data_IF_722414604872
#
_entry.id   IF_722414604872
#
_cell.length_a   1.000
_cell.length_b   1.000
_cell.length_c   1.000
_cell.angle_alpha   90.00
_cell.angle_beta   90.00
_cell.angle_gamma   90.00
#
_symmetry.space_group_name_H-M   'P 1'
#
loop_
_entity.id
_entity.type
_entity.pdbx_description
1 polymer ?
#
# COMPACT_ATOMS: atom_id res chain seq x y z
N UNK A 1 11.14 13.27 -14.33
CA UNK A 1 10.34 12.93 -15.61
C UNK A 1 8.60 13.39 -14.82
N UNK A 2 7.85 12.97 -14.24
CA UNK A 2 6.37 13.29 -13.93
C UNK A 2 6.53 14.57 -13.79
N UNK A 3 7.45 15.52 -13.12
CA UNK A 3 6.95 16.85 -12.97
C UNK A 3 7.23 17.57 -14.54
N UNK A 4 7.99 17.25 -15.30
CA UNK A 4 8.08 17.92 -16.70
C UNK A 4 6.84 17.44 -17.40
N UNK A 5 6.36 15.92 -17.61
CA UNK A 5 5.45 15.78 -18.52
C UNK A 5 4.21 16.15 -17.63
N UNK A 6 3.74 16.62 -16.39
CA UNK A 6 2.96 17.24 -15.55
C UNK A 6 2.69 18.72 -16.27
N UNK A 7 3.71 18.91 -16.41
CA UNK A 7 4.13 20.52 -16.88
C UNK A 7 3.57 21.13 -18.50
N UNK A 8 3.80 20.14 -19.11
CA UNK A 8 3.73 19.76 -20.62
C UNK A 8 2.59 19.17 -20.90
N UNK A 9 1.47 19.92 -20.87
CA UNK A 9 -0.13 19.88 -21.46
C UNK A 9 -1.02 19.73 -20.24
N UNK A 10 -2.35 19.05 -20.42
CA UNK A 10 -3.04 18.60 -19.40
C UNK A 10 -2.80 17.57 -18.39
N UNK A 11 -2.48 18.68 -17.24
CA UNK A 11 -2.34 17.23 -16.21
C UNK A 11 -3.14 15.84 -15.61
N UNK A 12 -4.40 16.07 -16.78
CA UNK A 12 -5.44 14.84 -16.42
C UNK A 12 -5.04 14.13 -17.11
N UNK A 13 -4.15 14.06 -18.55
CA UNK A 13 -3.42 12.99 -19.23
C UNK A 13 -3.07 12.33 -18.50
N UNK A 14 -3.49 10.52 -18.82
CA UNK A 14 -3.03 9.52 -18.54
C UNK A 14 -1.47 9.37 -18.85
N UNK A 15 -0.93 8.47 -17.46
CA UNK A 15 0.78 8.71 -17.78
C UNK A 15 1.01 7.18 -18.41
N UNK A 16 0.40 6.22 -18.33
CA UNK A 16 0.15 5.04 -19.33
C UNK A 16 -1.17 4.40 -19.79
N UNK A 17 -0.95 3.58 -20.62
CA UNK A 17 -1.86 2.88 -21.43
C UNK A 17 -3.14 2.15 -20.21
N UNK A 18 -4.35 2.70 -20.05
CA UNK A 18 -5.30 1.54 -19.13
C UNK A 18 -5.13 0.32 -19.63
N UNK A 19 -4.48 -0.24 -18.45
CA UNK A 19 -4.37 -1.85 -18.77
C UNK A 19 -5.72 -2.54 -17.58
N UNK A 20 -6.54 -2.05 -17.22
CA UNK A 20 -7.43 -2.72 -16.30
C UNK A 20 -9.19 -2.16 -16.48
N UNK A 21 -9.07 -2.11 -18.30
CA UNK A 21 -10.39 -1.80 -18.57
C UNK A 21 -11.73 -3.36 -18.08
N UNK A 22 -12.77 -2.39 -17.82
CA UNK A 22 -13.73 -3.60 -17.79
C UNK A 22 -13.79 -4.74 -18.78
N UNK A 23 -14.06 -5.68 -18.55
CA UNK A 23 -13.95 -6.86 -19.53
C UNK A 23 -12.04 -7.33 -19.62
N UNK A 24 -10.88 -6.62 -19.35
CA UNK A 24 -9.89 -7.19 -19.53
C UNK A 24 -9.21 -7.70 -18.18
N UNK A 25 -8.28 -8.65 -18.51
CA UNK A 25 -7.60 -9.48 -17.20
C UNK A 25 -6.48 -9.15 -17.42
N UNK A 26 -5.60 -8.32 -16.78
CA UNK A 26 -4.24 -8.07 -17.04
C UNK A 26 -3.11 -9.48 -16.42
N UNK A 27 -2.75 -10.00 -17.67
CA UNK A 27 -2.14 -11.93 -17.02
C UNK A 27 -1.45 -11.48 -15.74
N UNK A 28 -0.44 -10.58 -15.85
CA UNK A 28 0.72 -10.40 -14.68
C UNK A 28 0.44 -9.78 -13.57
N UNK A 29 -1.13 -8.79 -13.41
CA UNK A 29 -0.94 -8.05 -12.50
C UNK A 29 -1.36 -9.17 -10.87
N UNK A 30 -1.98 -10.29 -10.97
CA UNK A 30 -2.67 -11.09 -9.76
C UNK A 30 -1.08 -11.33 -9.28
N UNK A 31 -0.02 -12.12 -9.74
CA UNK A 31 1.47 -12.16 -9.57
C UNK A 31 2.20 -10.71 -9.17
N UNK A 32 1.91 -9.51 -8.80
CA UNK A 32 2.41 -8.58 -8.35
C UNK A 32 1.46 -8.21 -6.90
N UNK A 33 0.26 -8.98 -6.71
CA UNK A 33 -0.40 -8.19 -5.97
C UNK A 33 -0.76 -9.58 -4.58
N UNK A 34 -1.04 -10.66 -5.05
CA UNK A 34 -1.28 -11.93 -4.18
C UNK A 34 -0.78 -13.53 -5.20
N UNK A 35 -0.33 -14.27 -3.86
CA UNK A 35 -0.75 -15.60 -4.51
C UNK A 35 -2.01 -16.46 -4.79
N UNK A 36 -2.85 -15.99 -3.67
CA UNK A 36 -4.06 -16.32 -3.95
C UNK A 36 -4.94 -15.80 -4.84
N UNK A 37 -5.34 -16.85 -5.57
CA UNK A 37 -6.37 -16.51 -7.54
C UNK A 37 -7.31 -16.06 -7.47
N UNK A 38 -8.15 -16.84 -6.69
CA UNK A 38 -9.26 -16.89 -5.83
C UNK A 38 -9.83 -15.54 -5.33
N UNK A 39 -8.85 -14.70 -4.56
CA UNK A 39 -9.04 -13.82 -4.00
C UNK A 39 -9.30 -12.53 -4.90
N UNK A 40 -7.92 -12.82 -5.66
CA UNK A 40 -7.66 -11.72 -6.51
C UNK A 40 -8.82 -11.77 -7.79
N UNK A 41 -9.72 -12.95 -7.59
CA UNK A 41 -11.04 -13.04 -9.09
C UNK A 41 -12.25 -12.08 -8.41
N UNK A 42 -12.52 -12.07 -7.10
CA UNK A 42 -13.27 -11.09 -6.48
C UNK A 42 -13.16 -9.36 -7.04
N UNK A 43 -11.69 -9.30 -7.13
CA UNK A 43 -11.45 -7.73 -7.69
C UNK A 43 -12.13 -7.39 -9.47
N UNK A 44 -12.23 -8.87 -10.17
CA UNK A 44 -12.68 -8.87 -11.45
C UNK A 44 -14.23 -8.80 -11.25
N UNK A 45 -14.79 -10.01 -10.37
CA UNK A 45 -16.02 -10.09 -10.22
C UNK A 45 -16.65 -8.67 -9.97
N UNK A 46 -16.04 -7.77 -8.74
CA UNK A 46 -16.34 -6.51 -9.07
C UNK A 46 -16.53 -5.43 -9.79
N UNK A 47 -15.83 -5.29 -10.74
CA UNK A 47 -15.47 -4.92 -11.95
C UNK A 47 -16.39 -5.10 -12.65
N UNK A 48 -16.82 -6.36 -13.17
CA UNK A 48 -17.73 -6.75 -13.41
C UNK A 48 -19.37 -6.17 -13.22
N UNK A 49 -19.29 -6.45 -11.93
CA UNK A 49 -20.84 -5.99 -11.02
C UNK A 49 -20.96 -4.79 -10.83
N UNK A 50 -19.96 -4.01 -11.03
CA UNK A 50 -19.96 -2.49 -10.75
C UNK A 50 -18.57 -1.79 -11.25
N UNK A 51 -18.74 -1.28 -13.19
CA UNK A 51 -17.91 -1.09 -13.86
C UNK A 51 -17.72 0.02 -13.59
N UNK A 52 -17.81 0.72 -12.28
CA UNK A 52 -18.26 2.26 -12.23
C UNK A 52 -17.07 2.55 -11.15
N UNK A 53 -16.50 1.49 -10.50
CA UNK A 53 -15.36 1.07 -9.72
C UNK A 53 -13.93 0.79 -10.27
N UNK A 54 -13.92 0.23 -11.78
CA UNK A 54 -13.28 0.49 -12.32
C UNK A 54 -12.41 1.78 -12.43
N UNK A 55 -11.42 1.84 -11.73
CA UNK A 55 -10.26 3.26 -11.99
C UNK A 55 -9.57 3.06 -13.34
N UNK A 56 -9.35 4.43 -14.01
CA UNK A 56 -8.93 4.58 -14.76
C UNK A 56 -7.13 4.49 -14.37
N UNK A 57 -6.52 4.56 -15.52
CA UNK A 57 -4.73 4.57 -15.17
C UNK A 57 -4.72 6.12 -14.31
N UNK A 58 -3.58 6.11 -13.88
CA UNK A 58 -3.08 7.77 -13.28
C UNK A 58 -3.01 8.53 -13.86
N UNK A 59 -2.62 9.65 -13.88
CA UNK A 59 -2.65 10.56 -14.53
C UNK A 59 -1.34 11.22 -14.16
N UNK A 60 -0.82 12.15 -15.48
CA UNK A 60 0.45 12.81 -14.67
C UNK A 60 0.91 13.71 -13.60
N UNK A 61 -0.69 14.91 -13.34
CA UNK A 61 -0.78 15.07 -12.50
C UNK A 61 -0.69 14.55 -10.95
N UNK A 62 -1.66 13.29 -10.97
CA UNK A 62 -1.35 12.02 -9.84
C UNK A 62 0.46 11.77 -9.56
N UNK A 63 1.06 11.32 -10.44
CA UNK A 63 1.92 10.69 -10.17
C UNK A 63 3.07 12.08 -9.96
N UNK A 64 3.26 13.09 -10.40
CA UNK A 64 3.78 14.14 -10.13
C UNK A 64 3.65 14.76 -8.43
N UNK A 65 2.09 14.36 -7.92
CA UNK A 65 1.66 14.81 -6.72
C UNK A 65 2.49 13.32 -5.71
N UNK A 66 2.33 12.20 -6.11
CA UNK A 66 2.79 11.33 -5.36
C UNK A 66 3.97 11.49 -4.94
N UNK A 67 4.99 11.44 -5.89
CA UNK A 67 6.17 11.68 -5.84
C UNK A 67 6.62 12.54 -5.17
N UNK A 68 5.93 13.84 -4.99
CA UNK A 68 5.82 15.35 -4.68
C UNK A 68 5.89 14.76 -2.68
N UNK A 69 4.67 15.01 -2.94
CA UNK A 69 4.39 13.84 -1.37
C UNK A 69 5.51 12.58 -0.42
N UNK A 70 6.02 11.58 -1.12
CA UNK A 70 6.49 10.80 -0.75
C UNK A 70 7.97 11.91 -0.59
N UNK A 71 8.45 12.22 -1.31
CA UNK A 71 9.94 13.55 -1.09
C UNK A 71 9.19 14.14 0.39
N UNK A 72 8.09 14.77 0.51
CA UNK A 72 7.80 15.58 1.79
C UNK A 72 7.95 14.95 2.94
N UNK A 73 7.77 13.85 2.99
CA UNK A 73 7.60 12.92 4.03
C UNK A 73 8.95 12.66 4.52
N UNK A 74 10.03 12.48 3.69
CA UNK A 74 11.24 12.22 4.17
C UNK A 74 12.15 13.59 4.73
N UNK A 75 11.34 14.11 4.50
CA UNK A 75 11.83 16.02 5.03
C UNK A 75 12.73 15.81 6.71
N UNK A 76 13.43 16.20 7.19
CA UNK A 76 13.94 15.91 8.45
C UNK A 76 12.96 16.68 9.45
N UNK A 77 12.53 15.84 10.67
CA UNK A 77 11.13 16.32 11.56
C UNK A 77 9.75 15.69 11.10
N UNK A 78 9.35 15.26 9.74
CA UNK A 78 8.12 15.03 9.58
C UNK A 78 7.91 13.76 9.90
N UNK A 79 8.70 12.54 10.09
CA UNK A 79 8.37 11.13 10.30
C UNK A 79 8.74 11.13 11.90
N UNK A 80 9.66 11.65 12.57
CA UNK A 80 9.65 11.94 14.01
C UNK A 80 9.32 12.43 14.51
N UNK A 81 7.88 13.41 13.88
CA UNK A 81 6.82 14.09 14.47
C UNK A 81 6.09 13.34 14.70
N UNK A 82 5.81 12.47 14.12
CA UNK A 82 4.55 11.32 14.12
C UNK A 82 4.74 11.09 15.64
N UNK A 83 3.49 11.14 16.58
CA UNK A 83 3.52 10.75 17.61
C UNK A 83 2.84 9.53 17.69
N UNK A 84 1.67 9.57 17.29
CA UNK A 84 0.61 8.30 17.54
C UNK A 84 1.32 6.68 16.85
N UNK A 85 1.32 5.66 17.31
CA UNK A 85 1.62 4.47 17.73
C UNK A 85 1.45 3.68 15.97
N UNK A 86 2.07 3.51 15.40
CA UNK A 86 2.33 3.19 13.61
C UNK A 86 2.27 1.47 13.94
N UNK A 87 1.66 0.80 13.08
CA UNK A 87 2.08 -0.69 12.61
C UNK A 87 2.26 -0.74 11.25
N UNK A 88 3.16 -1.14 10.52
CA UNK A 88 3.42 -1.13 9.51
C UNK A 88 3.45 -2.78 8.86
N UNK A 89 2.93 -3.49 8.45
CA UNK A 89 2.88 -4.83 8.06
C UNK A 89 3.44 -4.35 6.42
N UNK A 90 4.72 -5.05 5.87
CA UNK A 90 5.29 -5.24 4.42
C UNK A 90 5.74 -6.34 4.31
N UNK A 91 6.46 -6.90 2.88
CA UNK A 91 7.11 -7.66 2.38
C UNK A 91 8.49 -6.65 1.86
N UNK A 92 9.80 -7.77 2.02
CA UNK A 92 10.63 -7.43 1.43
C UNK A 92 10.42 -7.94 -0.10
N UNK A 93 9.11 -8.85 -0.95
CA UNK A 93 9.65 -9.39 -1.94
C UNK A 93 8.30 -8.41 -2.73
N UNK A 94 8.13 -7.04 -2.09
CA UNK A 94 6.96 -6.10 -2.84
C UNK A 94 7.81 -5.69 -4.21
N UNK A 95 7.00 -5.37 -5.13
CA UNK A 95 7.72 -5.44 -6.67
C UNK A 95 6.90 -3.96 -7.26
N UNK A 96 5.98 -3.96 -6.33
CA UNK A 96 5.48 -2.40 -6.21
C UNK A 96 5.78 -1.08 -5.88
N UNK A 97 6.35 -1.45 -4.06
CA UNK A 97 7.01 -0.41 -3.63
C UNK A 97 8.21 -0.78 -2.83
N UNK A 98 9.12 0.41 -3.00
CA UNK A 98 10.44 -0.15 -2.27
C UNK A 98 10.26 -0.45 -0.80
N UNK A 99 10.49 -1.58 -0.36
CA UNK A 99 10.63 -1.99 1.15
C UNK A 99 11.91 -1.44 1.67
N UNK A 100 12.90 -0.79 0.99
CA UNK A 100 13.95 -0.27 1.73
C UNK A 100 13.06 0.87 2.11
N UNK A 101 12.65 1.62 1.26
CA UNK A 101 12.17 2.94 1.72
C UNK A 101 11.15 3.20 2.52
N UNK A 102 10.21 1.58 2.71
CA UNK A 102 9.72 1.39 3.92
C UNK A 102 10.09 1.44 5.42
N UNK A 103 11.08 0.35 5.04
CA UNK A 103 12.19 0.08 6.22
C UNK A 103 12.96 1.29 7.08
N UNK A 104 13.17 2.30 5.97
CA UNK A 104 14.03 3.66 6.36
C UNK A 104 12.67 4.43 6.85
N UNK A 105 11.51 4.77 6.54
CA UNK A 105 10.70 5.19 7.34
C UNK A 105 9.87 5.08 8.61
N UNK A 106 10.04 3.47 9.07
CA UNK A 106 9.97 3.02 10.00
C UNK A 106 10.93 2.67 10.85
N UNK A 107 11.88 3.28 10.54
CA UNK A 107 13.20 3.14 11.44
C UNK A 107 13.25 4.54 12.19
N UNK A 108 12.47 5.81 11.16
CA UNK A 108 12.47 7.39 11.86
C UNK A 108 11.24 7.89 12.55
N UNK A 109 10.36 6.48 12.51
CA UNK A 109 8.87 6.85 13.20
C UNK A 109 9.28 6.55 14.64
N UNK A 110 9.50 7.62 15.32
CA UNK A 110 8.95 7.15 16.95
C UNK A 110 8.77 5.90 17.61
N UNK A 111 7.16 5.74 17.29
CA UNK A 111 6.39 4.34 18.15
C UNK A 111 6.22 3.78 16.47
N UNK A 112 6.87 3.36 15.94
CA UNK A 112 6.28 2.29 14.88
C UNK A 112 6.93 0.70 15.53
N UNK A 113 6.07 -0.58 14.65
CA UNK A 113 6.72 -1.54 14.74
C UNK A 113 6.13 -1.82 13.87
N UNK A 114 7.17 -2.86 12.91
CA UNK A 114 6.99 -3.59 11.56
C UNK A 114 7.10 -5.26 11.63
N UNK A 115 5.90 -5.83 11.25
CA UNK A 115 5.84 -7.38 10.99
C UNK A 115 5.95 -7.17 9.64
N UNK A 116 7.37 -7.80 9.18
CA UNK A 116 8.02 -7.90 7.45
C UNK A 116 7.60 -9.33 7.16
N UNK A 117 7.35 -9.79 6.15
CA UNK A 117 6.96 -11.13 5.25
C UNK A 117 8.29 -10.86 4.32
N UNK A 118 8.41 -12.46 3.86
CA UNK A 118 9.76 -12.89 2.85
C UNK A 118 8.75 -12.92 1.18
N UNK A 119 9.51 -13.70 1.07
CA UNK A 119 8.73 -14.35 -0.61
C UNK A 119 6.99 -15.08 -0.12
N UNK A 120 6.57 -15.47 0.22
CA UNK A 120 5.71 -15.96 0.98
C UNK A 120 4.32 -14.67 0.76
N UNK A 121 4.76 -13.74 0.89
CA UNK A 121 3.98 -12.21 0.90
C UNK A 121 4.31 -11.17 -0.47
N UNK A 122 3.12 -11.27 -1.49
CA UNK A 122 3.08 -10.14 -2.53
C UNK A 122 2.66 -8.92 -1.80
N UNK A 123 2.08 -7.83 -2.74
CA UNK A 123 1.93 -6.41 -2.18
C UNK A 123 0.75 -6.58 -1.44
N UNK A 124 -0.56 -7.10 -1.81
CA UNK A 124 -1.71 -7.38 -0.85
C UNK A 124 -1.62 -7.88 0.07
N UNK A 125 -0.81 -8.04 1.13
CA UNK A 125 -0.77 -9.34 2.09
C UNK A 125 -2.01 -9.59 2.76
N UNK A 126 -3.11 -8.62 3.23
CA UNK A 126 -4.62 -9.29 3.89
C UNK A 126 -5.34 -9.66 2.72
N UNK A 127 -4.56 -9.49 1.14
CA UNK A 127 -5.52 -10.98 0.14
C UNK A 127 -4.73 -11.83 -0.45
N UNK A 128 -3.59 -12.05 0.76
CA UNK A 128 -2.70 -13.69 0.57
C UNK A 128 -3.74 -14.51 1.48
N UNK A 129 -3.04 -16.15 1.22
CA UNK A 129 -3.35 -17.58 1.57
C UNK A 129 -3.78 -17.28 2.70
N UNK A 130 -4.83 -18.08 3.37
CA UNK A 130 -5.78 -17.69 4.57
C UNK A 130 -4.16 -17.93 6.22
N UNK A 131 -2.92 -18.72 5.44
CA UNK A 131 -1.96 -18.79 6.43
C UNK A 131 -1.11 -17.52 6.81
N UNK A 132 -0.91 -16.79 6.24
CA UNK A 132 -0.12 -15.49 5.57
C UNK A 132 -1.07 -14.23 6.23
N UNK A 133 -2.71 -14.54 5.66
CA UNK A 133 -3.47 -13.58 5.64
C UNK A 133 -3.73 -13.27 7.44
N UNK A 134 -3.91 -14.46 8.10
CA UNK A 134 -4.42 -14.64 9.46
C UNK A 134 -3.45 -14.40 10.65
N UNK A 135 -2.08 -14.42 9.91
CA UNK A 135 -0.32 -14.25 10.88
C UNK A 135 -0.74 -12.46 10.73
N UNK A 136 -0.96 -11.95 9.43
CA UNK A 136 -1.13 -10.57 9.19
C UNK A 136 -1.68 -9.90 10.11
N UNK A 137 -3.18 -10.57 10.31
CA UNK A 137 -3.98 -10.39 11.22
C UNK A 137 -3.72 -10.32 12.33
N UNK A 138 -3.45 -11.39 13.12
CA UNK A 138 -3.31 -11.48 14.40
C UNK A 138 -2.55 -10.44 14.79
N UNK A 139 -1.31 -10.26 13.64
CA UNK A 139 -0.13 -8.95 13.97
C UNK A 139 -1.06 -7.80 14.40
N UNK A 140 -1.86 -7.42 13.50
CA UNK A 140 -2.48 -6.13 13.49
C UNK A 140 -3.53 -6.38 15.01
N UNK A 141 -3.93 -7.08 15.48
CA UNK A 141 -5.23 -7.09 16.66
C UNK A 141 -4.06 -7.52 17.49
N UNK A 142 -2.85 -7.94 17.69
CA UNK A 142 -2.06 -8.16 18.77
C UNK A 142 -1.52 -6.41 19.18
N UNK A 143 -1.67 -6.00 18.20
CA UNK A 143 -1.00 -3.92 18.03
C UNK A 143 -1.70 -3.34 18.50
N UNK A 144 -3.15 -3.50 18.43
CA UNK A 144 -4.30 -2.67 18.81
C UNK A 144 -4.54 -3.21 19.87
N UNK A 145 -4.70 -4.74 20.67
CA UNK A 145 -4.94 -4.95 22.13
C UNK A 145 -4.14 -4.18 22.94
N UNK A 146 -2.37 -4.08 22.16
CA UNK A 146 -1.61 -3.29 23.17
C UNK A 146 -1.80 -1.72 23.43
N UNK A 147 -2.61 -1.61 22.07
CA UNK A 147 -2.73 0.51 22.71
C UNK A 147 -3.94 0.75 23.63
N UNK A 148 -4.86 -0.57 23.40
CA UNK A 148 -5.95 -0.32 23.70
C UNK A 148 -6.04 -0.99 25.85
N UNK A 149 -5.04 -1.43 26.10
CA UNK A 149 -4.83 -2.06 27.32
C UNK A 149 -3.88 -0.85 28.08
N UNK A 150 -2.50 0.07 27.13
CA UNK A 150 -2.09 0.80 27.68
C UNK A 150 -2.83 2.30 28.07
N UNK A 151 -3.75 2.34 27.40
CA UNK A 151 -5.11 3.42 27.56
C UNK A 151 -5.74 3.21 28.68
N UNK A 152 -6.10 1.71 29.23
CA UNK A 152 -6.87 1.56 29.98
C UNK A 152 -5.68 1.75 31.57
N UNK A 153 -4.86 1.38 31.83
CA UNK A 153 -3.39 1.11 32.84
C UNK A 153 -3.08 3.23 33.41
N UNK A 154 -3.13 4.16 32.28
CA UNK A 154 -3.29 5.28 32.39
C UNK A 154 -4.55 6.41 32.93
N UNK A 155 -5.91 5.52 33.05
CA UNK A 155 -6.82 6.45 33.46
C UNK A 155 -6.85 6.84 35.03
N UNK A 156 -6.57 8.01 35.44
CA UNK A 156 -6.59 7.57 37.06
C UNK A 156 -7.58 7.66 37.68
#
# INVERSE_FOLDING_TARGET
LAALMAGLGDKRRPAWKWSEKPGEVPADRANLLTHDTDRYADELWWRNRRPELAMGPASWGWVERAYASMRGLFRPGVLEGVRVPVFIVATDHDRLVDFHATARAAKRLPNAQMMRFGEEAHHEILREEDAIRDKAIAGIDGFLAGIAGGHAANRP
#
